data_IF_764335495006
#
_entry.id   IF_764335495006
#
_cell.length_a   1.000
_cell.length_b   1.000
_cell.length_c   1.000
_cell.angle_alpha   90.00
_cell.angle_beta   90.00
_cell.angle_gamma   90.00
#
_symmetry.space_group_name_H-M   'P 1'
#
loop_
_entity.id
_entity.type
_entity.pdbx_description
1 polymer ?
#
# COMPACT_ATOMS: atom_id res chain seq x y z
N UNK A 1 -3.73 -6.51 16.25
CA UNK A 1 -4.74 -5.42 15.68
C UNK A 1 -4.39 -5.83 14.13
N UNK A 2 -5.91 -5.93 13.64
CA UNK A 2 -5.58 -5.89 11.89
C UNK A 2 -5.53 -5.14 11.46
N UNK A 3 -4.63 -4.80 10.25
CA UNK A 3 -4.29 -3.75 9.28
C UNK A 3 -5.65 -4.21 8.14
N UNK A 4 -6.19 -2.78 7.75
CA UNK A 4 -6.87 -3.10 6.00
C UNK A 4 -5.47 -2.90 5.40
N UNK A 5 -5.58 -4.30 4.19
CA UNK A 5 -4.76 -3.95 3.06
C UNK A 5 -5.19 -4.11 1.66
N UNK A 6 -5.15 -2.84 0.87
CA UNK A 6 -5.74 -2.84 0.07
C UNK A 6 -4.47 -2.96 -1.39
N UNK A 7 -4.37 -3.67 -2.17
CA UNK A 7 -3.54 -3.29 -3.71
C UNK A 7 -3.50 -2.66 -4.81
N UNK A 8 -2.58 -2.07 -5.16
CA UNK A 8 -2.65 -0.78 -6.61
C UNK A 8 -1.50 -1.13 -7.06
N UNK A 9 -1.37 -2.70 -8.09
CA UNK A 9 -0.14 -2.99 -8.31
C UNK A 9 -0.30 -3.36 -9.59
N UNK A 10 0.31 -3.06 -10.55
CA UNK A 10 0.78 -3.42 -12.20
C UNK A 10 1.01 -4.35 -12.54
N UNK A 11 1.90 -5.12 -11.54
CA UNK A 11 2.49 -6.54 -11.82
C UNK A 11 1.77 -7.59 -10.82
N UNK A 12 0.62 -8.21 -11.12
CA UNK A 12 -0.07 -9.21 -10.83
C UNK A 12 0.29 -10.76 -9.73
N UNK A 13 1.59 -10.37 -10.34
CA UNK A 13 2.37 -11.87 -9.83
C UNK A 13 3.28 -11.30 -8.35
N UNK A 14 3.29 -9.81 -8.76
CA UNK A 14 4.10 -9.26 -7.30
C UNK A 14 2.65 -8.78 -6.83
N UNK A 15 1.88 -7.80 -6.81
CA UNK A 15 0.62 -7.90 -6.05
C UNK A 15 -0.11 -9.75 -5.31
N UNK A 16 0.08 -10.48 -5.73
CA UNK A 16 -0.49 -11.96 -5.22
C UNK A 16 0.80 -12.37 -4.29
N UNK A 17 2.12 -12.35 -4.40
CA UNK A 17 2.80 -12.37 -3.43
C UNK A 17 2.98 -11.32 -2.41
N UNK A 18 2.66 -10.29 -2.27
CA UNK A 18 2.56 -9.29 -1.16
C UNK A 18 1.07 -9.42 -0.56
N UNK A 19 -0.22 -9.95 -0.97
CA UNK A 19 -1.15 -10.61 -0.82
C UNK A 19 -0.73 -11.86 0.45
N UNK A 20 -0.52 -12.71 -0.31
CA UNK A 20 0.13 -14.19 0.48
C UNK A 20 0.79 -13.97 1.54
N UNK A 21 1.53 -13.30 1.49
CA UNK A 21 3.03 -12.45 2.53
C UNK A 21 1.93 -12.17 3.96
N UNK A 22 1.31 -10.97 3.05
CA UNK A 22 0.54 -10.18 4.27
C UNK A 22 -0.24 -10.81 5.25
N UNK A 23 -1.26 -11.75 4.26
CA UNK A 23 -2.38 -12.25 4.81
C UNK A 23 -2.34 -13.07 6.29
N UNK A 24 -0.41 -13.69 6.28
CA UNK A 24 -0.15 -14.40 7.27
C UNK A 24 -0.02 -13.50 8.37
N UNK A 25 0.40 -11.96 8.17
CA UNK A 25 1.21 -11.19 9.41
C UNK A 25 -0.10 -10.39 9.82
N UNK A 26 -1.34 -10.44 10.23
CA UNK A 26 -2.65 -9.67 10.44
C UNK A 26 -3.17 -8.52 9.67
N UNK A 27 -2.73 -8.73 8.79
CA UNK A 27 -3.14 -7.85 7.17
C UNK A 27 -4.35 -8.70 6.77
N UNK A 28 -5.27 -7.95 6.45
CA UNK A 28 -6.44 -8.12 5.65
C UNK A 28 -6.92 -7.62 4.51
N UNK A 29 -7.09 -8.23 3.34
CA UNK A 29 -7.19 -7.72 2.28
C UNK A 29 -8.81 -6.80 1.87
N UNK A 30 -8.96 -5.71 1.86
CA UNK A 30 -9.82 -5.66 1.47
C UNK A 30 -10.23 -5.12 0.02
N UNK A 31 -9.57 -4.48 -0.73
CA UNK A 31 -9.52 -4.47 -2.38
C UNK A 31 -8.57 -4.65 -3.35
N UNK A 32 -8.76 -4.84 -4.29
CA UNK A 32 -7.45 -5.06 -5.18
C UNK A 32 -7.84 -3.87 -6.28
N UNK A 33 -7.24 -3.01 -6.23
CA UNK A 33 -7.07 -1.67 -7.08
C UNK A 33 -7.01 -2.37 -8.85
N UNK A 34 -7.81 -1.67 -9.37
CA UNK A 34 -7.23 -2.19 -11.10
C UNK A 34 -6.99 -1.46 -11.83
N UNK A 35 -7.36 -0.02 -11.27
CA UNK A 35 -7.24 1.16 -12.05
C UNK A 35 -6.90 2.32 -11.40
N UNK A 36 -6.15 3.27 -11.64
CA UNK A 36 -5.79 4.89 -11.24
C UNK A 36 -6.64 5.45 -10.47
N UNK A 37 -7.81 5.64 -11.48
CA UNK A 37 -9.22 6.08 -10.72
C UNK A 37 -9.74 5.67 -9.63
N UNK A 38 -9.61 4.22 -9.58
CA UNK A 38 -10.25 3.58 -8.55
C UNK A 38 -9.10 3.92 -6.97
N UNK A 39 -7.67 3.97 -7.65
CA UNK A 39 -7.15 4.43 -6.43
C UNK A 39 -7.23 5.88 -6.25
N UNK A 40 -7.26 6.61 -6.79
CA UNK A 40 -7.55 8.18 -6.67
C UNK A 40 -8.84 8.17 -6.00
N UNK A 41 -9.88 7.96 -6.06
CA UNK A 41 -11.63 7.68 -5.46
C UNK A 41 -11.19 6.85 -4.23
N UNK A 42 -10.56 6.09 -4.19
CA UNK A 42 -9.92 5.22 -2.52
C UNK A 42 -9.63 5.85 -1.73
N UNK A 43 -8.47 7.23 -2.39
CA UNK A 43 -7.61 7.82 -1.50
C UNK A 43 -8.69 8.76 -1.05
N UNK A 44 -9.56 9.32 -1.73
CA UNK A 44 -10.40 10.79 -1.56
C UNK A 44 -11.73 9.69 -0.49
N UNK A 45 -11.86 8.90 -0.42
CA UNK A 45 -13.34 8.26 0.24
C UNK A 45 -12.53 7.94 1.55
N UNK A 46 -11.61 8.13 1.88
CA UNK A 46 -11.03 7.23 3.43
C UNK A 46 -10.79 8.33 4.23
N UNK A 47 -11.83 8.78 4.85
CA UNK A 47 -11.29 8.81 6.79
C UNK A 47 -11.79 7.37 6.84
N UNK A 48 -10.65 7.09 7.21
CA UNK A 48 -11.05 5.71 8.37
C UNK A 48 -10.54 5.81 9.39
N UNK A 49 -11.46 4.99 10.35
CA UNK A 49 -11.23 5.02 12.18
C UNK A 49 -10.27 3.96 12.18
N UNK A 50 -10.05 3.15 10.95
CA UNK A 50 -9.38 1.84 11.02
C UNK A 50 -8.09 2.03 10.13
N UNK A 51 -6.78 1.14 10.68
CA UNK A 51 -5.32 1.74 10.12
C UNK A 51 -5.52 0.68 8.80
N UNK A 52 -5.56 1.24 7.78
CA UNK A 52 -5.54 1.07 6.29
C UNK A 52 -3.62 1.03 5.96
N UNK A 53 -3.44 0.45 5.00
CA UNK A 53 -1.89 -0.13 4.16
C UNK A 53 -2.65 -0.48 3.34
N UNK A 54 -2.12 0.89 1.90
CA UNK A 54 -2.14 1.00 0.52
C UNK A 54 -0.56 0.31 -0.21
N UNK A 55 -0.48 -0.45 -0.44
CA UNK A 55 0.41 -0.87 -1.31
C UNK A 55 0.11 -0.57 -2.92
N UNK A 56 1.12 0.11 -3.73
CA UNK A 56 1.05 0.65 -4.81
C UNK A 56 2.44 0.91 -5.64
N UNK A 57 2.65 0.77 -6.78
CA UNK A 57 4.01 1.08 -7.44
C UNK A 57 4.01 2.46 -8.25
N UNK A 58 4.28 3.18 -9.09
CA UNK A 58 5.14 3.98 -9.45
C UNK A 58 4.67 4.33 -10.54
N UNK A 59 4.12 3.58 -10.99
CA UNK A 59 2.95 3.50 -12.41
C UNK A 59 1.93 4.11 -12.03
N UNK A 60 1.07 3.11 -11.05
CA UNK A 60 -0.11 3.34 -10.65
C UNK A 60 -0.28 4.73 -10.05
N UNK A 61 0.69 4.71 -8.40
CA UNK A 61 0.25 5.89 -7.54
C UNK A 61 0.55 7.08 -7.70
N UNK A 62 1.44 7.41 -9.04
CA UNK A 62 1.74 8.78 -9.60
C UNK A 62 1.69 10.23 -8.61
N UNK A 63 0.45 10.22 -8.54
CA UNK A 63 -0.46 11.66 -7.82
C UNK A 63 -0.89 11.68 -6.45
N UNK A 64 -0.42 10.24 -5.68
CA UNK A 64 -0.83 9.66 -4.65
C UNK A 64 -0.55 10.87 -3.25
N UNK A 65 0.90 11.57 -3.25
CA UNK A 65 1.57 12.68 -2.75
C UNK A 65 0.11 14.09 -2.50
N UNK A 66 -0.40 14.49 -4.24
CA UNK A 66 -1.15 15.55 -3.79
C UNK A 66 -2.55 14.81 -3.56
N UNK A 67 -2.71 13.84 -3.36
CA UNK A 67 -4.13 13.34 -3.24
C UNK A 67 -4.53 12.82 -1.34
N UNK A 68 -3.24 12.69 -1.05
CA UNK A 68 -3.36 12.49 0.72
C UNK A 68 -2.37 13.58 1.45
N UNK A 69 -3.19 14.73 0.68
CA UNK A 69 -2.87 16.59 2.03
C UNK A 69 -3.96 16.48 2.76
N UNK A 70 -4.85 15.79 3.28
CA UNK A 70 -6.16 15.09 4.46
C UNK A 70 -5.02 14.04 5.08
N UNK A 71 -4.37 14.72 6.56
CA UNK A 71 -4.26 14.05 7.51
C UNK A 71 -5.21 12.59 7.62
N UNK A 72 -5.24 12.15 6.75
CA UNK A 72 -5.30 10.79 7.60
C UNK A 72 -4.50 9.79 8.30
N UNK A 73 -4.42 9.88 9.56
CA UNK A 73 -3.47 9.79 10.46
C UNK A 73 -3.79 7.62 10.45
N UNK A 74 -4.29 7.48 9.79
CA UNK A 74 -4.75 5.74 9.72
C UNK A 74 -4.35 5.29 8.43
N UNK A 75 -4.33 6.01 7.47
CA UNK A 75 -3.85 5.99 5.60
C UNK A 75 -2.26 5.78 5.80
N UNK A 76 -1.75 4.60 5.75
CA UNK A 76 -0.44 4.51 5.66
C UNK A 76 0.04 4.03 3.92
N UNK A 77 0.49 4.37 3.08
CA UNK A 77 0.83 4.23 1.58
C UNK A 77 2.86 4.05 2.06
N UNK A 78 2.41 2.77 0.81
CA UNK A 78 4.15 2.09 0.31
C UNK A 78 4.25 1.93 -1.24
N UNK A 79 4.94 2.70 -1.00
CA UNK A 79 5.55 2.88 -2.58
C UNK A 79 6.55 1.51 -3.05
N UNK A 80 6.41 -0.10 -3.83
CA UNK A 80 6.87 -0.85 -4.22
C UNK A 80 7.67 -0.69 -5.49
N UNK A 81 9.04 -0.77 -5.45
CA UNK A 81 9.70 -0.93 -6.71
C UNK A 81 9.55 -2.33 -7.57
N UNK A 82 8.37 -2.38 -8.22
CA UNK A 82 8.46 -3.64 -8.77
C UNK A 82 9.05 -3.73 -10.05
N UNK A 83 10.15 -3.34 -10.09
CA UNK A 83 11.44 -3.50 -11.00
C UNK A 83 12.45 -4.19 -10.23
N UNK A 84 12.76 -4.19 -9.09
CA UNK A 84 13.51 -4.79 -8.27
C UNK A 84 12.74 -6.46 -7.19
N UNK A 85 13.55 -7.47 -7.49
CA UNK A 85 13.25 -8.57 -6.73
C UNK A 85 12.99 -7.95 -5.57
N UNK A 86 12.13 -8.08 -4.75
CA UNK A 86 11.49 -8.14 -3.27
C UNK A 86 11.20 -9.38 -2.60
N UNK A 87 11.76 -9.73 -1.63
CA UNK A 87 11.81 -10.96 -0.85
C UNK A 87 10.54 -10.81 0.24
N UNK A 88 9.70 -11.99 0.32
CA UNK A 88 8.60 -11.91 1.42
C UNK A 88 9.18 -11.23 2.61
N UNK A 89 10.38 -11.59 3.33
CA UNK A 89 10.44 -10.36 4.55
C UNK A 89 10.95 -9.13 4.17
N UNK A 90 11.58 -8.36 3.34
CA UNK A 90 11.43 -6.71 2.75
C UNK A 90 9.89 -6.79 2.91
N UNK A 91 9.01 -7.51 2.20
CA UNK A 91 7.97 -7.24 2.17
C UNK A 91 6.63 -6.49 3.17
N UNK A 92 7.48 -7.57 3.89
CA UNK A 92 6.69 -7.48 5.53
C UNK A 92 7.60 -6.27 6.50
N UNK A 93 8.96 -6.30 6.37
CA UNK A 93 9.39 -4.76 6.71
C UNK A 93 9.01 -3.84 6.28
N UNK A 94 8.66 -3.17 5.46
CA UNK A 94 8.51 -2.32 4.27
C UNK A 94 6.95 -1.69 5.07
N UNK A 95 6.39 -3.11 5.00
CA UNK A 95 4.80 -2.33 5.25
C UNK A 95 4.66 -2.36 6.83
N UNK A 96 5.40 -2.81 7.50
CA UNK A 96 5.48 -2.39 8.54
C UNK A 96 6.22 -1.03 8.99
N UNK A 97 7.24 -0.56 8.21
CA UNK A 97 7.65 0.64 8.25
C UNK A 97 7.14 1.76 7.88
N UNK A 98 6.19 1.52 6.50
CA UNK A 98 5.19 2.46 6.05
C UNK A 98 3.62 2.52 7.50
N UNK A 99 3.66 1.83 8.20
CA UNK A 99 2.56 1.51 9.02
C UNK A 99 3.12 2.77 10.10
N UNK A 100 4.32 2.82 10.40
CA UNK A 100 4.83 3.51 11.85
C UNK A 100 5.33 4.68 11.34
N UNK A 101 4.74 5.44 10.58
CA UNK A 101 4.71 6.82 9.58
C UNK A 101 6.27 7.44 9.17
N UNK A 102 6.85 6.78 8.89
CA UNK A 102 7.51 6.48 7.62
C UNK A 102 7.29 6.62 6.36
N UNK A 103 6.36 8.04 5.87
CA UNK A 103 6.07 8.53 4.83
C UNK A 103 7.19 8.05 3.63
N UNK A 104 8.08 8.20 3.47
CA UNK A 104 9.18 7.75 2.90
C UNK A 104 10.10 6.27 3.18
N UNK A 105 9.88 5.39 2.34
CA UNK A 105 11.05 4.57 2.17
C UNK A 105 10.93 4.73 0.92
N UNK A 106 12.38 5.65 0.32
CA UNK A 106 12.75 5.34 -1.07
C UNK A 106 13.93 4.12 -0.76
N UNK A 107 13.76 3.37 -1.48
CA UNK A 107 14.37 2.65 -1.83
C UNK A 107 15.26 3.20 -3.25
N UNK A 108 15.96 4.08 -3.42
CA UNK A 108 16.82 4.80 -4.21
C UNK A 108 18.04 4.26 -4.44
#
# INVERSE_FOLDING_TARGET
>A
MRVNLITALSSHQIEDQVIEVLLRHDFQLQKRLLSSLDFDAELIASPSTVRTLIITDKDFGANWREIKRGSDENLSILILDIGKRVSSDEILELSNQALRGNDEVDLS
#
